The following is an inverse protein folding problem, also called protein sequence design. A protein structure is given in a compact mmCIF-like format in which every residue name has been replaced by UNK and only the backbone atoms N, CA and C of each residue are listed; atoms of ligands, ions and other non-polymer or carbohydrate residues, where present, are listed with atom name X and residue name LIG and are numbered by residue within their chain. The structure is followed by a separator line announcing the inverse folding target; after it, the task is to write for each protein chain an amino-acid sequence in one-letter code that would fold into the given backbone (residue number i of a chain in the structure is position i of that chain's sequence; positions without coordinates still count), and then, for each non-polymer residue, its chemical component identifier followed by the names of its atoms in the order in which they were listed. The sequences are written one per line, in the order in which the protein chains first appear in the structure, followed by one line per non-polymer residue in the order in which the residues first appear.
data_IF_465764931860
#
_entry.id   IF_465764931860
#
_cell.length_a   1.000
_cell.length_b   1.000
_cell.length_c   1.000
_cell.angle_alpha   90.00
_cell.angle_beta   90.00
_cell.angle_gamma   90.00
#
_symmetry.space_group_name_H-M   'P 1'
#
loop_
_entity.id
_entity.type
_entity.pdbx_description
1 polymer ?
#
# COMPACT_ATOMS: atom_id res chain seq x y z
N UNK A 1 -18.14 -2.10 -8.36
CA UNK A 1 -16.93 -0.91 -7.68
C UNK A 1 -15.62 -1.73 -7.56
N UNK A 2 -15.01 -1.32 -7.63
CA UNK A 2 -13.92 -2.00 -7.53
C UNK A 2 -13.31 -2.50 -6.11
N UNK A 3 -14.00 -1.74 -5.38
CA UNK A 3 -13.99 -2.08 -3.65
C UNK A 3 -14.51 -3.49 -3.23
N UNK A 4 -15.28 -3.73 -4.10
CA UNK A 4 -16.11 -5.31 -3.58
C UNK A 4 -15.55 -6.51 -4.42
N UNK A 5 -15.08 -5.92 -5.91
CA UNK A 5 -14.22 -6.81 -6.42
C UNK A 5 -12.60 -7.39 -6.34
N UNK A 6 -12.23 -6.15 -6.20
CA UNK A 6 -10.23 -5.95 -6.13
C UNK A 6 -10.03 -5.00 -4.82
N UNK A 7 -10.35 -5.25 -3.39
CA UNK A 7 -10.08 -4.35 -2.28
C UNK A 7 -9.00 -3.54 -2.46
N UNK A 8 -7.66 -4.71 -2.78
CA UNK A 8 -5.85 -4.23 -3.30
C UNK A 8 -5.71 -3.42 -3.80
N UNK A 9 -6.35 -3.67 -4.90
CA UNK A 9 -5.88 -2.47 -6.19
C UNK A 9 -7.01 -1.23 -6.07
N UNK A 10 -8.50 -1.22 -5.02
CA UNK A 10 -9.51 -0.01 -5.03
C UNK A 10 -8.65 0.81 -3.80
N UNK A 11 -7.66 -0.07 -2.97
CA UNK A 11 -7.15 0.74 -2.14
C UNK A 11 -5.63 1.21 -2.67
N UNK A 12 -5.00 0.63 -3.32
CA UNK A 12 -3.79 1.35 -4.26
C UNK A 12 -4.39 2.29 -4.99
N UNK A 13 -5.43 2.09 -5.38
CA UNK A 13 -6.09 3.45 -6.41
C UNK A 13 -6.77 5.11 -5.83
N UNK A 14 -7.21 4.88 -4.35
CA UNK A 14 -7.70 6.06 -3.45
C UNK A 14 -6.28 6.63 -2.73
N UNK A 15 -5.59 5.61 -2.20
CA UNK A 15 -4.52 5.96 -1.68
C UNK A 15 -3.19 6.42 -2.14
N UNK A 16 -2.54 5.50 -2.90
CA UNK A 16 -1.39 5.66 -4.21
C UNK A 16 -1.39 6.65 -5.49
N UNK A 17 -0.36 6.23 -6.25
CA UNK A 17 0.00 8.04 -7.07
C UNK A 17 -1.60 7.52 -8.43
N UNK A 18 -1.99 8.33 -8.58
CA UNK A 18 -2.65 7.89 -9.95
C UNK A 18 -2.00 8.06 -11.06
N UNK A 19 -1.64 6.76 -11.80
CA UNK A 19 -0.77 6.46 -12.67
C UNK A 19 -1.84 5.93 -14.09
N UNK A 20 -1.53 6.17 -15.39
CA UNK A 20 -2.26 6.04 -16.48
C UNK A 20 -3.00 4.58 -16.62
N UNK A 21 -2.65 3.90 -16.31
CA UNK A 21 -2.94 2.53 -16.14
C UNK A 21 -4.39 2.38 -15.19
N UNK A 22 -4.84 3.41 -14.64
CA UNK A 22 -5.72 3.34 -13.78
C UNK A 22 -7.01 3.51 -15.02
N UNK A 23 -6.69 4.73 -16.04
CA UNK A 23 -7.96 4.76 -17.07
C UNK A 23 -7.66 3.07 -17.88
N UNK A 24 -6.86 2.47 -18.07
CA UNK A 24 -6.91 1.30 -18.52
C UNK A 24 -7.95 -0.21 -17.96
N UNK A 25 -8.34 -0.02 -16.67
CA UNK A 25 -8.70 -1.25 -15.92
C UNK A 25 -9.61 -1.15 -16.43
N UNK A 26 -10.99 -0.55 -17.16
CA UNK A 26 -12.27 -0.92 -17.30
C UNK A 26 -12.49 -0.01 -18.90
N UNK A 27 -13.56 -0.46 -19.43
CA UNK A 27 -14.32 -0.08 -20.74
C UNK A 27 -13.43 -0.41 -21.81
N UNK A 28 -13.80 0.25 -22.84
CA UNK A 28 -13.04 0.42 -24.41
C UNK A 28 -11.68 0.48 -24.57
N UNK A 29 -10.97 -0.56 -24.78
CA UNK A 29 -9.33 -0.30 -24.71
C UNK A 29 -8.70 -0.88 -23.35
N UNK A 30 -9.62 -1.37 -22.44
CA UNK A 30 -8.82 -2.30 -21.16
C UNK A 30 -7.54 -2.86 -21.47
N UNK A 31 -6.59 -3.03 -20.44
CA UNK A 31 -5.63 -3.65 -20.61
C UNK A 31 -5.51 -4.33 -19.56
N UNK A 32 -5.05 -6.01 -20.04
CA UNK A 32 -5.21 -7.12 -18.82
C UNK A 32 -3.75 -6.97 -17.76
N UNK A 33 -2.76 -6.57 -18.32
CA UNK A 33 -1.74 -5.81 -17.29
C UNK A 33 -1.82 -4.68 -16.39
N UNK A 34 -3.12 -4.03 -16.67
CA UNK A 34 -2.98 -2.61 -16.08
C UNK A 34 -2.90 -2.90 -14.28
N UNK A 35 -3.76 -3.81 -13.78
CA UNK A 35 -3.80 -4.31 -12.41
C UNK A 35 -2.09 -4.21 -11.62
N UNK A 36 -1.45 -5.21 -12.36
CA UNK A 36 0.10 -5.40 -11.73
C UNK A 36 0.94 -4.54 -12.31
N UNK A 37 0.33 -3.61 -13.07
CA UNK A 37 1.65 -2.43 -13.41
C UNK A 37 0.98 -2.00 -12.23
N UNK A 38 0.08 -1.30 -11.65
CA UNK A 38 -0.42 -0.76 -11.19
C UNK A 38 0.07 -1.06 -9.64
N UNK A 39 -0.07 -2.04 -8.97
CA UNK A 39 0.51 -2.63 -8.24
C UNK A 39 2.47 -2.83 -7.68
N UNK A 40 2.80 -2.67 -9.25
CA UNK A 40 4.13 -2.84 -9.03
C UNK A 40 5.00 -1.80 -9.71
N UNK A 41 4.09 -0.19 -9.78
CA UNK A 41 4.58 0.38 -9.91
C UNK A 41 5.77 1.00 -9.19
N UNK A 42 6.10 1.07 -7.79
CA UNK A 42 6.84 1.90 -7.07
C UNK A 42 8.18 0.51 -6.87
N UNK A 43 8.00 -0.40 -7.80
CA UNK A 43 9.47 -1.62 -7.22
C UNK A 43 9.83 -1.47 -8.66
N UNK A 44 9.26 -0.79 -10.22
CA UNK A 44 9.83 -0.51 -11.46
C UNK A 44 10.26 1.01 -10.86
N UNK A 45 9.95 1.71 -10.15
CA UNK A 45 10.80 3.21 -9.76
C UNK A 45 11.55 3.10 -8.87
N UNK A 46 11.82 2.25 -8.02
CA UNK A 46 13.02 1.93 -6.99
C UNK A 46 14.08 0.92 -7.56
N UNK A 47 13.95 -0.21 -8.68
CA UNK A 47 14.66 -0.67 -9.45
C UNK A 47 15.53 -0.16 -9.80
N UNK A 48 15.36 0.73 -10.77
CA UNK A 48 17.09 1.33 -11.28
C UNK A 48 17.83 2.49 -10.15
N UNK A 49 17.28 2.83 -9.48
CA UNK A 49 17.95 3.23 -8.06
C UNK A 49 17.91 2.43 -6.71
N UNK A 50 17.55 1.45 -6.89
CA UNK A 50 18.54 0.01 -6.05
C UNK A 50 19.69 -0.55 -6.53
N UNK A 51 20.94 0.39 -7.12
CA UNK A 51 21.69 -0.48 -7.43
C UNK A 51 23.18 -1.02 -6.45
N UNK A 52 22.37 -0.49 -5.51
CA UNK A 52 23.78 -1.01 -4.26
C UNK A 52 22.75 -1.66 -3.56
N UNK A 53 23.15 -3.34 -3.16
CA UNK A 53 22.46 -3.69 -1.88
C UNK A 53 23.06 -3.55 -0.45
N UNK A 54 21.93 -3.56 0.11
CA UNK A 54 22.19 -2.61 1.62
C UNK A 54 21.94 -4.17 2.36
N UNK A 55 22.22 -4.45 3.65
CA UNK A 55 22.33 -5.90 4.51
C UNK A 55 20.89 -5.23 4.74
N UNK A 56 19.55 -6.21 5.21
CA UNK A 56 18.68 -5.92 5.63
C UNK A 56 18.61 -5.58 7.12
N UNK A 57 18.30 -3.95 7.02
CA UNK A 57 18.06 -3.29 8.49
C UNK A 57 16.97 -4.34 9.93
N UNK A 58 17.39 -4.30 11.05
CA UNK A 58 16.66 -5.23 11.84
C UNK A 58 15.50 -5.05 12.15
N UNK A 59 14.45 -6.07 12.17
CA UNK A 59 13.01 -6.43 12.45
C UNK A 59 12.61 -5.57 13.57
N UNK A 60 13.41 -5.80 14.55
CA UNK A 60 13.52 -5.15 16.19
C UNK A 60 12.44 -3.82 15.88
N UNK A 61 13.33 -2.69 15.65
CA UNK A 61 12.69 -1.40 15.53
C UNK A 61 11.67 -1.40 14.91
N UNK A 62 11.54 -1.84 13.75
CA UNK A 62 10.07 -2.22 13.11
C UNK A 62 8.61 -2.69 14.55
N UNK A 63 9.46 -3.66 14.68
CA UNK A 63 8.44 -4.66 15.83
C UNK A 63 7.88 -3.19 17.11
N UNK A 64 9.18 -2.84 17.18
CA UNK A 64 8.74 -2.17 18.69
C UNK A 64 7.96 -0.73 17.96
N UNK A 65 7.99 -0.49 17.55
CA UNK A 65 7.54 0.82 16.63
C UNK A 65 5.90 0.48 16.72
N UNK A 66 5.75 -0.95 15.97
CA UNK A 66 4.11 -1.70 15.77
C UNK A 66 3.77 -1.92 16.61
N UNK A 67 4.06 -1.88 17.83
CA UNK A 67 3.64 -2.40 19.21
C UNK A 67 3.66 -1.08 19.85
N UNK A 68 3.93 -0.45 20.06
CA UNK A 68 3.66 0.82 21.01
C UNK A 68 2.91 1.53 19.53
N UNK A 69 2.36 1.46 18.82
CA UNK A 69 0.83 2.23 17.96
C UNK A 69 0.16 1.69 18.41
N UNK A 70 -0.09 0.16 18.34
CA UNK A 70 -0.84 -0.42 18.66
C UNK A 70 -1.52 -0.55 20.05
N UNK A 71 -0.32 -0.18 21.01
CA UNK A 71 -0.75 0.16 22.54
C UNK A 71 -1.34 1.74 22.38
N UNK A 72 -0.98 2.80 21.95
CA UNK A 72 -1.66 3.94 21.32
C UNK A 72 -2.63 3.94 21.02
N UNK A 73 -3.24 2.87 20.20
CA UNK A 73 -4.34 2.77 19.71
C UNK A 73 -5.48 2.22 20.66
N UNK A 74 -5.19 1.13 21.29
CA UNK A 74 -5.93 0.36 22.29
C UNK A 74 -6.16 1.46 23.26
N UNK A 75 -5.13 2.23 23.69
CA UNK A 75 -5.20 3.65 25.14
C UNK A 75 -6.75 4.48 24.56
N UNK A 76 -6.38 4.96 23.34
CA UNK A 76 -7.24 6.07 22.66
C UNK A 76 -8.48 5.26 22.54
N UNK A 77 -8.95 3.76 22.13
CA UNK A 77 -10.06 3.28 22.42
C UNK A 77 -10.39 2.56 23.50
N UNK A 78 -9.85 2.69 24.21
CA UNK A 78 -10.35 2.99 26.08
C UNK A 78 -10.76 4.28 26.44
N UNK A 79 -9.96 5.12 26.20
CA UNK A 79 -10.25 6.27 26.57
C UNK A 79 -11.77 6.98 25.72
N UNK A 80 -12.16 6.73 24.58
CA UNK A 80 -13.05 6.66 24.25
C UNK A 80 -14.40 5.91 24.60
N UNK A 81 -14.39 4.80 24.89
CA UNK A 81 -15.67 4.03 25.46
C UNK A 81 -15.40 4.08 27.42
N UNK A 82 -14.60 5.07 27.81
CA UNK A 82 -14.83 5.57 29.40
C UNK A 82 -15.22 6.78 29.85
N UNK A 83 -15.44 7.64 28.12
CA UNK A 83 -16.08 8.88 28.16
C UNK A 83 -17.58 8.50 27.70
#
# INVERSE_FOLDING_TARGET
SLIKTDPVLAWHVITGPCTPYQYRLMGPGKWAGARDAILTTMDRVRFPLATRPLPKKSAETRQFLLWFLLVVVVLMIIRLFLV
#
